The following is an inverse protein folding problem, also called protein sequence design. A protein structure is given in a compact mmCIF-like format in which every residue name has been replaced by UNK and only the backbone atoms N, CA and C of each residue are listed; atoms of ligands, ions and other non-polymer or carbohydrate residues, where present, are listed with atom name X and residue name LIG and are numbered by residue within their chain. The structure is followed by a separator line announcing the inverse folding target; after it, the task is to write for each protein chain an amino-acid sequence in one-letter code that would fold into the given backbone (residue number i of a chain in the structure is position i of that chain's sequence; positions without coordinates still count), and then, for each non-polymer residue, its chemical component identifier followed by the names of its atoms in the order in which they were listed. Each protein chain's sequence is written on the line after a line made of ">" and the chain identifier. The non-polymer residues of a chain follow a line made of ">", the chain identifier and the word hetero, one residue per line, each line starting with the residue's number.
data_IF_350672644194
#
_entry.id   IF_350672644194
#
_cell.length_a   1.000
_cell.length_b   1.000
_cell.length_c   1.000
_cell.angle_alpha   90.00
_cell.angle_beta   90.00
_cell.angle_gamma   90.00
#
_symmetry.space_group_name_H-M   'P 1'
#
loop_
_entity.id
_entity.type
_entity.pdbx_description
1 polymer ?
#
# COMPACT_ATOMS: atom_id res chain seq x y z
N UNK A 1 1.64 18.71 14.56
CA UNK A 1 1.16 17.79 13.49
C UNK A 1 1.80 18.10 11.90
N UNK A 2 1.91 19.28 12.23
CA UNK A 2 3.10 18.97 10.59
C UNK A 2 4.56 19.54 10.98
N UNK A 3 5.14 19.76 12.11
CA UNK A 3 6.32 20.29 12.52
C UNK A 3 7.03 18.79 12.05
N UNK A 4 7.98 18.47 11.40
CA UNK A 4 9.39 17.91 11.50
C UNK A 4 9.56 17.71 12.71
N UNK A 5 9.38 16.35 13.33
CA UNK A 5 10.56 16.62 14.90
C UNK A 5 11.23 14.86 14.58
N UNK A 6 12.26 14.86 14.99
CA UNK A 6 13.56 13.43 15.42
C UNK A 6 12.47 12.37 15.15
N UNK A 7 11.73 12.17 15.80
CA UNK A 7 10.48 10.93 15.81
C UNK A 7 10.16 10.58 14.60
N UNK A 8 9.22 11.78 13.72
CA UNK A 8 8.81 11.38 12.36
C UNK A 8 9.76 11.14 11.53
N UNK A 9 11.29 11.53 11.26
CA UNK A 9 12.40 11.28 10.76
C UNK A 9 13.02 9.70 11.01
N UNK A 10 12.61 9.10 12.30
CA UNK A 10 13.34 7.89 12.64
C UNK A 10 11.84 6.85 12.13
N UNK A 11 10.84 7.51 12.38
CA UNK A 11 9.89 6.20 11.96
C UNK A 11 9.85 6.27 10.73
N UNK A 12 10.03 6.92 9.55
CA UNK A 12 10.01 7.31 7.98
C UNK A 12 11.59 6.17 7.91
N UNK A 13 12.67 6.39 8.57
CA UNK A 13 13.18 5.30 8.44
C UNK A 13 12.99 3.78 8.76
N UNK A 14 12.75 3.99 9.86
CA UNK A 14 11.79 2.25 10.33
C UNK A 14 11.13 2.05 9.40
N UNK A 15 10.19 2.29 8.94
CA UNK A 15 8.82 2.24 7.26
C UNK A 15 9.74 1.75 6.38
N UNK A 16 11.00 2.61 6.22
CA UNK A 16 11.58 2.32 4.52
C UNK A 16 12.13 1.25 4.60
N UNK A 17 13.32 0.86 6.34
CA UNK A 17 14.01 -0.87 6.29
C UNK A 17 13.11 -1.87 5.91
N UNK A 18 11.73 -1.47 6.93
CA UNK A 18 10.46 -2.49 6.86
C UNK A 18 10.31 -2.82 5.14
N UNK A 19 9.79 -1.84 4.41
CA UNK A 19 9.61 -1.90 2.73
C UNK A 19 10.37 -2.40 2.51
N UNK A 20 12.01 -2.11 2.21
CA UNK A 20 13.28 -2.64 1.79
C UNK A 20 13.15 -4.55 2.27
N UNK A 21 13.31 -4.67 3.43
CA UNK A 21 12.93 -6.14 3.65
C UNK A 21 12.18 -6.79 2.87
N UNK A 22 10.86 -6.33 3.14
CA UNK A 22 9.39 -7.09 2.71
C UNK A 22 9.67 -7.03 1.10
N UNK A 23 9.94 -6.09 0.21
CA UNK A 23 9.97 -6.49 -1.52
C UNK A 23 11.40 -6.61 -1.73
N UNK A 24 12.51 -7.17 -1.04
CA UNK A 24 13.78 -7.77 -1.24
C UNK A 24 13.64 -9.60 -0.68
N UNK A 25 12.36 -9.66 -0.27
CA UNK A 25 12.25 -10.83 0.49
C UNK A 25 12.00 -11.99 -0.29
N UNK A 26 12.64 -12.66 -1.00
CA UNK A 26 11.54 -13.79 -1.79
C UNK A 26 11.02 -15.01 -1.41
N UNK A 27 10.99 -15.31 -0.34
CA UNK A 27 10.27 -16.49 0.47
C UNK A 27 9.99 -15.62 1.89
N UNK A 28 8.65 -14.65 2.14
CA UNK A 28 8.09 -14.16 3.41
C UNK A 28 7.75 -15.16 4.33
N UNK A 29 7.49 -14.50 5.66
CA UNK A 29 7.11 -15.28 6.52
C UNK A 29 5.87 -15.88 6.51
N UNK A 30 4.92 -17.04 6.53
CA UNK A 30 3.65 -17.00 6.54
C UNK A 30 2.80 -16.53 7.92
N UNK A 31 1.83 -15.44 8.02
CA UNK A 31 1.49 -15.36 9.39
C UNK A 31 0.12 -16.28 9.65
N UNK A 32 -0.70 -16.02 10.91
CA UNK A 32 -1.12 -17.13 11.30
C UNK A 32 -2.35 -16.12 11.82
N UNK A 33 -3.53 -16.21 11.10
CA UNK A 33 -4.66 -15.66 11.73
C UNK A 33 -5.07 -15.89 12.97
N UNK A 34 -5.57 -14.73 14.24
CA UNK A 34 -5.69 -14.72 15.39
C UNK A 34 -7.06 -14.36 15.49
N UNK A 35 -7.55 -14.73 16.86
CA UNK A 35 -9.29 -14.23 16.70
C UNK A 35 -9.16 -13.08 17.49
N UNK A 36 -10.30 -12.11 17.13
CA UNK A 36 -10.01 -10.84 17.05
C UNK A 36 -9.80 -10.42 18.82
N UNK A 37 -10.34 -11.39 19.71
CA UNK A 37 -9.81 -11.07 21.43
C UNK A 37 -8.79 -11.03 21.52
N UNK A 38 -7.80 -12.32 21.17
CA UNK A 38 -6.57 -12.39 21.03
C UNK A 38 -5.67 -11.37 20.17
N UNK A 39 -6.11 -10.58 19.22
CA UNK A 39 -5.30 -9.51 18.49
C UNK A 39 -5.71 -8.55 19.49
N UNK A 40 -6.92 -8.23 20.36
CA UNK A 40 -7.39 -7.46 21.09
C UNK A 40 -6.37 -7.08 22.46
N UNK A 41 -6.19 -8.34 23.13
CA UNK A 41 -5.31 -8.62 24.26
C UNK A 41 -3.89 -8.32 23.68
N UNK A 42 -3.30 -8.94 22.82
CA UNK A 42 -2.16 -8.33 22.04
C UNK A 42 -1.70 -6.83 21.92
N UNK A 43 -2.71 -6.09 21.25
CA UNK A 43 -2.45 -4.82 20.67
C UNK A 43 -3.02 -3.43 22.05
N UNK A 44 -3.93 -4.06 22.99
CA UNK A 44 -4.53 -3.06 23.79
C UNK A 44 -4.98 -2.25 23.34
N UNK A 45 -4.97 -0.93 24.12
CA UNK A 45 -5.57 0.31 23.66
C UNK A 45 -5.12 1.05 22.69
N UNK A 46 -5.50 0.96 20.93
CA UNK A 46 -4.72 1.96 20.22
C UNK A 46 -5.79 3.41 19.80
N UNK A 47 -6.57 3.05 20.28
CA UNK A 47 -7.39 4.86 20.33
C UNK A 47 -7.74 5.10 21.14
N UNK A 48 -6.62 6.63 21.58
CA UNK A 48 -6.82 6.94 22.68
C UNK A 48 -6.87 8.51 22.29
N UNK A 49 -7.34 9.13 23.48
CA UNK A 49 -7.10 11.08 22.85
C UNK A 49 -5.59 11.90 22.74
N UNK A 50 -5.05 11.21 23.30
CA UNK A 50 -3.57 11.58 23.21
C UNK A 50 -3.22 10.61 21.59
N UNK A 51 -3.39 9.54 21.22
CA UNK A 51 -3.20 9.08 19.93
C UNK A 51 -1.81 8.10 20.57
N UNK A 52 -1.71 6.78 20.36
CA UNK A 52 -0.38 5.94 20.65
C UNK A 52 1.11 6.69 19.91
N UNK A 53 0.82 7.66 19.04
CA UNK A 53 1.98 7.68 18.57
C UNK A 53 2.76 7.03 17.52
N UNK A 54 3.23 7.40 16.31
CA UNK A 54 3.35 6.77 14.95
C UNK A 54 4.34 5.41 15.59
N UNK A 55 5.67 5.98 15.87
CA UNK A 55 6.68 4.47 16.15
C UNK A 55 5.58 3.38 17.11
N UNK A 56 5.26 3.70 18.05
CA UNK A 56 4.07 2.49 18.59
C UNK A 56 2.94 1.41 17.88
N UNK A 57 2.24 2.56 16.79
CA UNK A 57 1.62 2.26 16.03
C UNK A 57 2.34 0.78 15.00
N UNK A 58 3.84 1.45 14.62
CA UNK A 58 4.57 0.64 13.37
C UNK A 58 4.99 -0.33 14.43
N UNK A 59 5.30 -0.57 15.30
CA UNK A 59 5.97 -1.30 16.40
C UNK A 59 4.36 -2.55 16.18
N UNK A 60 3.49 -2.24 16.86
CA UNK A 60 2.37 -3.01 16.91
C UNK A 60 2.11 -3.50 15.42
N UNK A 61 2.16 -2.89 14.21
CA UNK A 61 1.97 -3.47 12.80
C UNK A 61 3.22 -4.53 12.99
N UNK A 62 4.77 -4.05 13.07
CA UNK A 62 5.33 -5.34 12.56
C UNK A 62 5.40 -6.51 13.34
N UNK A 63 4.96 -6.22 15.03
CA UNK A 63 5.21 -7.14 16.08
C UNK A 63 3.78 -8.11 15.91
N UNK A 64 2.59 -7.34 15.35
CA UNK A 64 1.66 -8.53 16.04
C UNK A 64 0.45 -8.50 14.75
N UNK A 65 0.11 -6.86 14.32
CA UNK A 65 -1.01 -7.00 13.16
C UNK A 65 -0.81 -7.87 11.97
N UNK A 66 0.51 -7.40 11.76
CA UNK A 66 1.54 -7.89 10.09
C UNK A 66 1.52 -9.91 10.20
N UNK A 67 2.11 -9.86 11.55
CA UNK A 67 2.23 -11.59 11.54
C UNK A 67 0.78 -12.45 11.42
N UNK A 68 -0.47 -11.73 12.17
CA UNK A 68 -1.91 -12.27 12.02
C UNK A 68 -2.45 -12.30 10.56
N UNK A 69 -1.43 -12.09 9.64
CA UNK A 69 -2.16 -11.50 8.26
C UNK A 69 -1.31 -12.87 7.48
N UNK A 70 -2.07 -13.09 5.99
CA UNK A 70 -1.31 -14.29 5.40
C UNK A 70 -0.54 -13.69 3.92
N UNK A 71 0.48 -13.32 3.78
CA UNK A 71 0.60 -12.14 2.36
C UNK A 71 0.23 -13.01 1.54
N UNK A 72 -0.73 -12.68 0.32
CA UNK A 72 -1.20 -13.08 -0.75
C UNK A 72 -0.43 -13.24 -1.75
N UNK A 73 0.90 -12.45 -2.14
CA UNK A 73 2.36 -12.38 -3.04
C UNK A 73 2.93 -13.50 -2.74
N UNK A 74 2.80 -14.75 -1.40
CA UNK A 74 3.39 -15.62 -1.24
C UNK A 74 3.69 -16.86 -2.32
N UNK A 75 4.37 -17.29 -2.64
CA UNK A 75 4.58 -18.04 -3.92
C UNK A 75 3.93 -19.15 -3.94
N UNK A 76 3.34 -19.86 -2.71
CA UNK A 76 2.47 -20.40 -1.71
C UNK A 76 1.34 -20.61 -1.51
N UNK A 77 1.18 -19.13 -1.63
CA UNK A 77 -0.63 -18.33 -1.49
C UNK A 77 -1.68 -18.96 -2.66
N UNK A 78 -2.66 -19.85 -2.98
CA UNK A 78 -3.03 -20.65 -4.05
C UNK A 78 -4.10 -20.07 -3.99
N UNK A 79 -5.10 -19.52 -3.25
CA UNK A 79 -6.01 -19.42 -2.74
C UNK A 79 -6.53 -17.91 -3.07
N UNK A 80 -7.99 -17.68 -3.51
CA UNK A 80 -8.75 -16.41 -4.16
C UNK A 80 -7.93 -16.10 -5.63
N UNK A 81 -8.08 -14.39 -5.53
CA UNK A 81 -7.49 -14.20 -6.25
C UNK A 81 -6.47 -13.61 -6.28
N UNK A 82 -4.89 -14.34 -6.80
CA UNK A 82 -3.68 -13.75 -6.12
C UNK A 82 -3.39 -12.86 -6.72
N UNK A 83 -2.30 -11.91 -6.15
CA UNK A 83 -1.37 -10.75 -6.18
C UNK A 83 0.08 -10.89 -6.37
N UNK A 84 0.12 -10.33 -7.81
CA UNK A 84 1.93 -10.30 -8.14
C UNK A 84 2.23 -8.95 -8.48
N UNK A 85 2.47 -8.32 -7.88
CA UNK A 85 2.99 -6.95 -8.43
C UNK A 85 3.99 -6.36 -8.27
N UNK A 86 4.83 -5.87 -9.13
CA UNK A 86 5.91 -5.48 -9.66
C UNK A 86 7.30 -4.83 -8.55
N UNK A 87 7.89 -5.02 -7.99
CA UNK A 87 8.79 -4.41 -7.06
C UNK A 87 8.58 -2.55 -7.07
N UNK A 88 8.52 -2.61 -8.40
CA UNK A 88 8.68 -0.86 -9.05
C UNK A 88 7.40 -0.34 -8.28
N UNK A 89 6.46 -0.92 -8.72
CA UNK A 89 4.73 -0.25 -8.96
C UNK A 89 5.02 -0.34 -7.06
N UNK A 90 5.10 -0.85 -6.40
CA UNK A 90 4.94 -1.12 -4.78
C UNK A 90 5.75 -0.02 -4.55
N UNK A 91 6.61 0.26 -4.87
CA UNK A 91 7.70 1.67 -4.44
C UNK A 91 6.59 3.16 -4.89
N UNK A 92 6.19 2.55 -5.87
CA UNK A 92 5.55 4.02 -6.85
C UNK A 92 4.33 4.35 -5.89
N UNK A 93 3.49 3.37 -5.35
CA UNK A 93 2.37 3.75 -4.45
C UNK A 93 2.85 4.63 -3.62
N UNK A 94 4.07 4.64 -2.76
CA UNK A 94 4.48 5.61 -2.15
C UNK A 94 4.13 6.72 -2.69
N UNK A 95 5.06 7.19 -3.60
CA UNK A 95 5.55 7.98 -4.24
C UNK A 95 4.59 8.77 -4.66
N UNK A 96 3.22 8.16 -5.43
CA UNK A 96 1.92 8.55 -5.42
C UNK A 96 1.13 9.26 -4.04
N UNK A 97 1.29 8.39 -3.16
CA UNK A 97 0.46 8.67 -1.54
C UNK A 97 0.97 9.74 -1.30
N UNK A 98 2.49 9.70 -1.04
CA UNK A 98 3.25 11.04 -0.26
C UNK A 98 2.93 12.59 -1.46
N UNK A 99 2.70 12.36 -2.72
CA UNK A 99 2.17 12.98 -3.69
C UNK A 99 1.36 14.04 -3.69
N UNK A 100 0.51 13.59 -3.07
CA UNK A 100 -1.23 13.83 -2.98
C UNK A 100 -1.60 14.68 -4.17
N UNK A 101 -1.14 13.52 -5.06
CA UNK A 101 -2.67 14.31 -6.78
C UNK A 101 -3.82 14.04 -6.33
N UNK A 102 -4.43 15.41 -6.66
CA UNK A 102 -5.82 15.44 -6.91
C UNK A 102 -5.58 14.87 -8.54
N UNK A 103 -6.69 14.25 -9.03
CA UNK A 103 -7.21 13.58 -10.03
C UNK A 103 -8.05 13.77 -11.46
N UNK A 104 -9.08 14.88 -9.87
CA UNK A 104 -10.44 15.33 -10.46
C UNK A 104 -10.59 15.78 -11.55
N UNK A 105 -9.34 17.35 -11.36
CA UNK A 105 -9.66 18.24 -12.74
C UNK A 105 -8.25 18.64 -13.04
N UNK A 106 -7.67 19.08 -14.85
CA UNK A 106 -6.77 19.31 -14.87
C UNK A 106 -5.82 20.18 -14.64
N UNK A 107 -6.64 21.08 -13.82
CA UNK A 107 -5.54 22.28 -13.14
C UNK A 107 -4.81 21.99 -11.97
N UNK A 108 -5.13 20.75 -11.54
CA UNK A 108 -4.39 20.31 -9.85
C UNK A 108 -3.87 19.04 -10.12
N UNK A 109 -4.18 18.24 -11.29
CA UNK A 109 -3.52 17.15 -11.41
C UNK A 109 -3.20 16.51 -12.70
N UNK A 110 -2.44 17.70 -13.33
CA UNK A 110 -2.65 17.70 -14.92
C UNK A 110 -1.19 16.55 -15.28
N UNK A 111 -0.33 16.35 -14.50
CA UNK A 111 1.11 15.44 -14.64
C UNK A 111 0.34 14.16 -14.37
N UNK A 112 -0.73 13.95 -13.24
CA UNK A 112 -1.15 12.40 -12.80
C UNK A 112 -2.37 11.85 -14.03
N UNK A 113 -2.89 12.88 -14.35
CA UNK A 113 -3.85 12.83 -15.36
C UNK A 113 -3.25 12.46 -16.67
N UNK A 114 -2.35 13.02 -17.36
CA UNK A 114 -1.04 12.50 -18.53
C UNK A 114 -0.50 11.32 -18.10
N UNK A 115 0.16 10.55 -17.16
CA UNK A 115 0.48 9.53 -16.99
C UNK A 115 -0.65 8.31 -16.53
N UNK A 116 -2.08 9.01 -16.15
CA UNK A 116 -3.13 8.05 -16.50
C UNK A 116 -3.38 7.81 -18.02
N UNK A 117 -3.55 8.81 -18.71
CA UNK A 117 -4.39 9.17 -20.08
C UNK A 117 -3.18 8.23 -20.96
N UNK A 118 -2.08 8.00 -20.64
CA UNK A 118 -0.93 7.64 -21.35
C UNK A 118 -0.94 5.58 -21.11
N UNK A 119 -1.45 5.56 -19.90
CA UNK A 119 -0.92 4.46 -19.57
C UNK A 119 -2.70 3.72 -19.79
N UNK A 120 -3.57 3.87 -19.97
CA UNK A 120 -5.03 3.75 -20.26
C UNK A 120 -4.94 3.76 -22.09
N UNK A 121 -4.62 4.43 -22.61
CA UNK A 121 -4.04 4.42 -24.27
C UNK A 121 -3.22 3.20 -24.39
N UNK A 122 -2.19 2.58 -24.03
CA UNK A 122 -1.70 1.51 -23.88
C UNK A 122 -2.41 0.06 -23.63
N UNK A 123 -3.16 0.28 -22.53
CA UNK A 123 -4.07 -0.72 -22.00
C UNK A 123 -5.38 -0.64 -23.29
N UNK A 124 -5.55 0.19 -23.59
CA UNK A 124 -6.82 -0.20 -24.55
C UNK A 124 -6.43 -0.72 -25.86
N UNK A 125 -4.80 -0.65 -26.59
CA UNK A 125 -4.39 -0.70 -27.26
C UNK A 125 -4.20 -2.40 -27.50
N UNK A 126 -4.26 -2.98 -26.43
CA UNK A 126 -3.95 -4.25 -26.17
C UNK A 126 -5.24 -5.26 -26.17
N UNK A 127 -6.31 -4.81 -25.97
CA UNK A 127 -7.95 -5.11 -25.98
C UNK A 127 -8.25 -5.31 -27.80
N UNK A 128 -7.71 -5.11 -28.37
CA UNK A 128 -8.45 -4.98 -29.93
C UNK A 128 -9.95 -4.36 -30.52
N UNK A 129 -10.05 -3.44 -29.23
CA UNK A 129 -11.17 -2.65 -29.25
C UNK A 129 -11.16 -1.48 -30.80
N UNK A 130 -12.23 -0.93 -31.09
CA UNK A 130 -12.24 0.12 -31.99
C UNK A 130 -11.58 0.99 -31.56
N UNK A 131 -11.09 2.26 -32.86
CA UNK A 131 -10.97 3.70 -32.82
C UNK A 131 -12.04 4.30 -31.79
N UNK A 132 -11.00 4.86 -31.05
CA UNK A 132 -12.26 5.99 -30.79
C UNK A 132 -12.63 5.26 -29.24
N UNK A 133 -12.18 3.69 -28.56
CA UNK A 133 -12.06 3.39 -27.27
C UNK A 133 -11.22 4.11 -26.05
N UNK A 134 -11.89 4.71 -25.21
CA UNK A 134 -11.25 4.91 -24.10
C UNK A 134 -11.97 4.35 -22.82
N UNK A 135 -10.93 4.25 -21.99
CA UNK A 135 -11.28 3.72 -20.45
C UNK A 135 -10.86 4.88 -19.34
N UNK A 136 -10.94 4.35 -17.85
CA UNK A 136 -10.41 5.26 -16.98
C UNK A 136 -9.83 4.54 -16.09
N UNK A 137 -9.10 5.07 -15.05
CA UNK A 137 -8.81 4.00 -13.89
C UNK A 137 -10.33 4.26 -12.65
N UNK A 138 -10.36 2.81 -12.15
CA UNK A 138 -11.34 2.44 -11.12
C UNK A 138 -10.69 2.09 -9.83
N UNK A 139 -11.17 1.50 -8.63
CA UNK A 139 -10.63 1.27 -7.77
C UNK A 139 -10.41 -0.32 -7.69
N UNK A 140 -11.25 -0.64 -8.49
CA UNK A 140 -11.62 -2.27 -8.91
C UNK A 140 -12.48 -2.57 -9.58
N UNK A 141 -12.61 -3.73 -9.63
CA UNK A 141 -14.04 -4.19 -10.45
C UNK A 141 -15.37 -4.18 -9.80
N UNK A 142 -15.34 -4.38 -8.42
CA UNK A 142 -16.63 -4.24 -7.46
C UNK A 142 -16.90 -5.92 -8.12
#
# INVERSE_FOLDING_TARGET
>A
MHDLDINTVEMVLDVMKFAINRITSVNPEIGVPKRYEELKSLAGETITKEGIGGEEAFRLFKDVFVKATIPIDHPRHLAFVPAAPFRASLMFDLVTAVSSIHGAYWMEGAGGIFCEMEAMKWLVSLTGMPEGAFGVFTSGGT
#
